data_IF_112569085410
#
_entry.id   IF_112569085410
#
_cell.length_a   1.000
_cell.length_b   1.000
_cell.length_c   1.000
_cell.angle_alpha   90.00
_cell.angle_beta   90.00
_cell.angle_gamma   90.00
#
_symmetry.space_group_name_H-M   'P 1'
#
loop_
_entity.id
_entity.type
_entity.pdbx_description
1 polymer ?
#
# COMPACT_ATOMS: atom_id res chain seq x y z
N UNK A 1 -9.65 -0.31 -14.16
CA UNK A 1 -8.19 -1.90 -14.20
C UNK A 1 -7.61 -1.73 -12.80
N UNK A 2 -7.81 -3.31 -12.20
CA UNK A 2 -7.57 -3.00 -10.55
C UNK A 2 -6.00 -3.42 -10.56
N UNK A 3 -5.45 -2.42 -10.04
CA UNK A 3 -3.67 -2.57 -9.96
C UNK A 3 -3.44 -2.98 -8.28
N UNK A 4 -2.24 -3.57 -8.16
CA UNK A 4 -1.74 -3.89 -6.62
C UNK A 4 -0.51 -3.37 -6.12
N UNK A 5 -0.36 -2.86 -5.21
CA UNK A 5 0.78 -3.04 -4.91
C UNK A 5 1.45 -4.04 -4.45
N UNK A 6 2.40 -4.66 -5.21
CA UNK A 6 3.38 -6.43 -4.45
C UNK A 6 4.70 -6.13 -3.77
N UNK A 7 5.08 -6.70 -2.26
CA UNK A 7 5.87 -6.54 -1.97
C UNK A 7 7.12 -7.89 -2.03
N UNK A 8 8.44 -7.76 -2.58
CA UNK A 8 9.36 -8.32 -2.87
C UNK A 8 10.42 -7.98 -1.28
N UNK A 9 9.90 -9.14 -0.42
CA UNK A 9 10.52 -8.79 1.04
C UNK A 9 12.11 -8.90 0.90
N UNK A 10 12.75 -9.76 -0.30
CA UNK A 10 14.42 -10.19 -0.29
C UNK A 10 14.99 -9.03 -0.63
N UNK A 11 14.34 -7.79 -1.38
CA UNK A 11 14.99 -6.66 -1.73
C UNK A 11 14.91 -5.48 -0.51
N UNK A 12 13.97 -5.88 0.60
CA UNK A 12 14.13 -4.52 1.93
C UNK A 12 14.87 -4.39 2.36
N UNK A 13 15.67 -3.48 1.97
CA UNK A 13 16.68 -2.94 2.90
C UNK A 13 16.25 -1.88 4.25
N UNK A 14 14.91 -1.62 4.55
CA UNK A 14 14.38 -0.96 5.78
C UNK A 14 15.04 0.50 5.84
N UNK A 15 15.40 0.91 4.07
CA UNK A 15 15.75 2.48 4.58
C UNK A 15 14.28 3.12 4.99
N UNK A 16 13.33 2.99 4.64
CA UNK A 16 11.91 3.75 4.76
C UNK A 16 11.99 4.83 4.30
N UNK A 17 12.75 5.18 2.64
CA UNK A 17 12.18 6.30 1.69
C UNK A 17 10.67 6.01 1.30
N UNK A 18 10.00 4.92 1.30
CA UNK A 18 8.69 4.73 1.01
C UNK A 18 7.44 5.42 1.79
N UNK A 19 8.42 5.20 3.40
CA UNK A 19 7.46 5.81 4.53
C UNK A 19 7.42 7.29 4.46
N UNK A 20 8.57 7.78 3.98
CA UNK A 20 8.80 9.15 3.61
C UNK A 20 7.49 9.88 2.57
N UNK A 21 8.10 8.92 1.51
CA UNK A 21 7.20 9.75 0.09
C UNK A 21 5.78 9.55 0.26
N UNK A 22 5.32 8.44 0.90
CA UNK A 22 4.08 8.55 1.14
C UNK A 22 3.32 9.41 2.49
N UNK A 23 4.09 9.98 3.14
CA UNK A 23 3.92 10.84 4.32
C UNK A 23 3.38 12.35 3.52
N UNK A 24 4.90 12.33 2.52
CA UNK A 24 4.85 13.56 1.74
C UNK A 24 3.55 13.65 0.70
N UNK A 25 3.47 12.42 -0.02
CA UNK A 25 2.08 12.51 -0.87
C UNK A 25 0.87 12.84 -0.29
N UNK A 26 0.68 12.76 0.85
CA UNK A 26 -0.42 12.69 1.63
C UNK A 26 -0.21 14.01 2.59
N UNK A 27 0.48 15.08 2.47
CA UNK A 27 1.07 16.08 3.34
C UNK A 27 -0.11 17.33 2.33
N UNK A 28 -0.26 18.13 2.87
CA UNK A 28 -1.10 19.56 2.38
C UNK A 28 0.09 20.21 0.91
N UNK A 29 1.54 20.18 1.60
CA UNK A 29 2.16 20.81 0.06
C UNK A 29 2.81 19.79 -0.47
N UNK A 30 3.10 18.83 -0.23
CA UNK A 30 3.27 17.68 -1.09
C UNK A 30 5.14 17.64 -1.25
N UNK A 31 5.55 18.68 -0.74
CA UNK A 31 6.87 19.14 -0.46
C UNK A 31 7.61 18.56 0.78
N UNK A 32 9.03 17.84 0.70
CA UNK A 32 9.59 17.41 1.74
C UNK A 32 9.52 18.44 3.15
N UNK A 33 10.01 19.45 2.77
CA UNK A 33 10.84 20.19 3.59
C UNK A 33 9.61 21.40 4.24
N UNK A 34 8.44 21.30 3.32
CA UNK A 34 7.30 21.90 4.07
C UNK A 34 6.47 21.19 5.26
N UNK A 35 6.13 19.94 4.26
CA UNK A 35 5.48 18.45 5.35
C UNK A 35 5.91 18.50 6.56
N UNK A 36 7.61 18.51 6.89
CA UNK A 36 7.93 18.18 8.11
C UNK A 36 7.47 19.60 9.00
N UNK A 37 6.84 20.77 8.75
CA UNK A 37 6.47 21.73 9.51
C UNK A 37 5.11 21.64 9.77
N UNK A 38 4.10 20.92 8.81
CA UNK A 38 2.36 21.18 8.88
C UNK A 38 2.26 20.73 10.60
N UNK A 39 1.69 21.52 10.55
CA UNK A 39 0.86 20.76 12.08
C UNK A 39 -1.04 20.19 11.50
N UNK A 40 -1.33 19.03 11.71
CA UNK A 40 -0.90 17.76 12.23
C UNK A 40 0.12 17.40 10.91
N UNK A 41 1.68 17.07 11.75
CA UNK A 41 2.37 16.22 10.90
C UNK A 41 1.67 15.24 9.84
N UNK A 42 2.43 15.35 8.51
CA UNK A 42 1.74 14.02 7.49
C UNK A 42 2.29 12.59 7.80
N UNK A 43 1.26 11.78 7.90
CA UNK A 43 1.77 10.35 8.17
C UNK A 43 2.22 9.51 7.09
N UNK A 44 2.67 8.73 7.19
CA UNK A 44 2.94 7.51 6.53
C UNK A 44 1.18 6.64 6.23
N UNK A 45 1.00 6.09 5.07
CA UNK A 45 0.11 4.80 5.18
C UNK A 45 0.51 3.42 4.80
N UNK A 46 1.98 3.69 4.74
CA UNK A 46 2.75 2.35 4.85
C UNK A 46 3.61 2.49 5.76
N UNK A 47 4.28 0.93 6.51
CA UNK A 47 4.83 1.13 7.49
C UNK A 47 5.80 -0.02 7.28
N UNK A 48 7.49 0.15 7.55
CA UNK A 48 8.08 -0.76 7.54
C UNK A 48 8.24 -1.14 9.02
N UNK A 49 8.03 -2.62 9.18
CA UNK A 49 8.32 -3.68 10.03
C UNK A 49 9.63 -4.57 10.09
N UNK A 50 10.20 -4.80 10.34
CA UNK A 50 11.40 -5.85 11.00
C UNK A 50 10.69 -7.26 11.91
N UNK A 51 11.18 -8.32 10.99
CA UNK A 51 11.57 -9.56 11.29
C UNK A 51 12.36 -10.15 11.81
N UNK A 52 13.25 -11.30 11.98
CA UNK A 52 13.98 -11.87 13.00
C UNK A 52 15.31 -12.02 12.27
N UNK A 53 14.76 -12.01 10.46
CA UNK A 53 15.78 -11.76 9.14
C UNK A 53 15.65 -11.08 8.44
N UNK A 54 14.47 -10.62 7.91
CA UNK A 54 13.79 -9.44 7.20
C UNK A 54 13.48 -8.43 7.53
N UNK A 55 12.70 -7.58 6.52
CA UNK A 55 12.36 -6.27 6.44
C UNK A 55 11.09 -6.23 5.73
N UNK A 56 10.13 -5.51 5.71
CA UNK A 56 8.68 -5.76 5.05
C UNK A 56 7.98 -4.49 4.98
N UNK A 57 7.71 -3.68 3.86
CA UNK A 57 7.05 -2.83 3.93
C UNK A 57 4.72 -2.68 3.99
N UNK A 58 4.33 -3.00 5.09
CA UNK A 58 3.10 -3.02 5.13
C UNK A 58 2.24 -1.86 5.07
N UNK A 59 1.32 -2.49 4.06
CA UNK A 59 0.14 -1.28 3.35
C UNK A 59 -1.19 -1.96 3.36
N UNK A 60 -2.10 -1.32 2.97
CA UNK A 60 -3.30 -1.82 2.83
C UNK A 60 -3.58 -3.13 1.46
N UNK A 61 -4.16 -4.05 1.75
CA UNK A 61 -3.70 -5.73 0.91
C UNK A 61 -5.34 -5.07 -0.38
N UNK A 62 -6.28 -3.87 0.22
CA UNK A 62 -7.38 -3.52 -0.77
C UNK A 62 -8.26 -5.01 -0.78
N UNK A 63 -8.30 -5.80 0.48
CA UNK A 63 -9.32 -6.79 0.14
C UNK A 63 -10.31 -6.88 -0.55
N UNK A 64 -10.70 -8.02 -1.63
CA UNK A 64 -12.03 -7.96 -2.26
C UNK A 64 -13.09 -7.92 -1.61
N UNK A 65 -13.35 -8.91 -0.35
CA UNK A 65 -14.39 -8.66 0.59
C UNK A 65 -13.78 -7.81 1.87
N UNK A 66 -13.51 -6.48 1.81
CA UNK A 66 -12.91 -5.43 2.81
C UNK A 66 -14.16 -5.55 4.63
N UNK A 67 -13.54 -6.27 5.47
CA UNK A 67 -14.84 -6.09 6.42
C UNK A 67 -14.53 -4.41 6.88
N UNK A 68 -13.68 -4.04 6.76
CA UNK A 68 -13.03 -2.41 7.09
C UNK A 68 -14.20 -1.51 6.33
N UNK A 69 -15.11 -1.70 5.02
CA UNK A 69 -16.18 -1.46 4.58
C UNK A 69 -17.65 -2.23 5.27
N UNK A 70 -17.22 -3.23 5.42
CA UNK A 70 -18.63 -3.52 5.77
C UNK A 70 -19.19 -3.43 7.46
N UNK A 71 -18.31 -3.55 7.94
CA UNK A 71 -18.36 -2.68 9.75
C UNK A 71 -18.56 -1.03 9.69
N UNK A 72 -18.42 -0.61 8.55
CA UNK A 72 -18.17 0.89 8.68
C UNK A 72 -19.35 1.54 8.86
N UNK A 73 -20.56 1.87 9.98
CA UNK A 73 -21.51 2.54 10.17
C UNK A 73 -22.25 3.84 9.62
N UNK A 74 -21.29 4.45 8.94
CA UNK A 74 -21.18 5.74 8.13
C UNK A 74 -21.01 5.46 7.03
N UNK A 75 -20.74 4.28 6.44
CA UNK A 75 -20.02 3.89 4.77
C UNK A 75 -19.23 5.44 4.31
N UNK A 76 -18.15 5.62 5.60
CA UNK A 76 -16.92 6.45 5.10
C UNK A 76 -16.16 5.49 4.66
N UNK A 77 -15.95 4.38 4.50
CA UNK A 77 -15.53 3.17 3.72
C UNK A 77 -15.72 3.02 2.41
N UNK A 78 -15.16 3.06 1.29
CA UNK A 78 -16.18 2.62 0.25
C UNK A 78 -14.95 2.26 -0.97
N UNK A 79 -16.02 1.90 -1.78
CA UNK A 79 -15.34 1.96 -3.14
C UNK A 79 -15.94 2.24 -3.98
N UNK A 80 -15.68 3.59 -5.29
CA UNK A 80 -15.73 4.10 -6.10
C UNK A 80 -16.34 3.03 -7.35
N UNK A 81 -16.02 1.91 -7.28
CA UNK A 81 -16.43 1.05 -8.33
C UNK A 81 -15.76 -0.41 -7.97
N UNK A 82 -16.12 -1.30 -8.43
CA UNK A 82 -15.28 -3.21 -7.89
C UNK A 82 -13.97 -2.97 -7.98
N UNK A 83 -13.06 -2.26 -9.11
CA UNK A 83 -11.40 -2.44 -9.29
C UNK A 83 -11.11 -1.49 -8.51
N UNK A 84 -11.89 -0.21 -8.34
CA UNK A 84 -10.88 0.71 -7.43
C UNK A 84 -10.28 0.30 -5.66
N UNK A 85 -9.63 0.91 -5.53
CA UNK A 85 -9.19 0.78 -3.70
C UNK A 85 -10.12 1.12 -3.16
N UNK A 86 -10.22 0.69 -1.86
CA UNK A 86 -10.77 1.12 -0.63
C UNK A 86 -10.67 2.51 -0.59
N UNK A 87 -11.49 3.37 -0.34
CA UNK A 87 -11.56 4.78 -0.53
C UNK A 87 -11.55 5.19 1.31
N UNK A 88 -11.35 6.52 1.85
CA UNK A 88 -11.97 7.00 2.49
C UNK A 88 -12.81 8.39 2.69
N UNK A 89 -13.79 8.38 2.89
CA UNK A 89 -14.00 9.91 3.11
C UNK A 89 -14.20 10.11 4.56
N UNK A 90 -13.28 11.21 4.70
CA UNK A 90 -13.07 11.64 5.88
C UNK A 90 -14.46 12.58 6.57
N UNK A 91 -15.21 13.05 5.66
CA UNK A 91 -16.38 13.99 6.30
C UNK A 91 -17.10 13.05 6.68
N UNK A 92 -17.64 11.62 6.32
CA UNK A 92 -18.80 10.77 6.66
C UNK A 92 -17.38 10.20 7.85
N UNK A 93 -16.55 10.18 8.12
CA UNK A 93 -15.73 9.15 9.25
C UNK A 93 -15.44 9.75 10.69
N UNK A 94 -16.39 8.82 11.74
CA UNK A 94 -17.05 9.58 13.08
C UNK A 94 -15.95 9.10 13.95
N UNK A 95 -14.74 8.45 13.50
CA UNK A 95 -13.74 8.05 14.28
C UNK A 95 -13.50 6.61 15.09
N UNK A 96 -14.94 5.49 15.05
CA UNK A 96 -15.52 4.99 15.79
C UNK A 96 -14.62 3.28 15.85
N UNK A 97 -13.28 3.60 14.97
CA UNK A 97 -12.68 2.32 15.46
C UNK A 97 -12.88 1.10 14.96
N UNK A 98 -14.14 0.94 14.18
CA UNK A 98 -14.37 -0.57 14.22
C UNK A 98 -13.69 -1.04 13.07
N UNK A 99 -12.82 -0.30 11.90
CA UNK A 99 -12.65 -0.40 10.89
C UNK A 99 -11.04 -0.90 10.96
N UNK A 100 -10.56 0.06 12.47
CA UNK A 100 -9.54 -0.91 13.25
C UNK A 100 -8.94 -2.11 13.54
N UNK A 101 -10.37 -2.53 14.16
CA UNK A 101 -10.47 -3.49 15.51
C UNK A 101 -10.47 -4.71 13.66
N UNK A 102 -11.25 -4.55 12.92
CA UNK A 102 -11.70 -5.25 12.11
C UNK A 102 -10.65 -5.90 10.81
N UNK A 103 -9.10 -5.32 10.88
CA UNK A 103 -8.66 -5.29 9.73
C UNK A 103 -7.54 -6.18 10.35
N UNK A 104 -7.63 -7.57 9.54
CA UNK A 104 -6.60 -8.58 9.97
C UNK A 104 -5.20 -8.41 10.09
N UNK A 105 -4.81 -7.15 8.78
CA UNK A 105 -3.59 -6.85 8.66
C UNK A 105 -3.11 -5.74 9.86
N UNK A 106 -3.58 -5.37 10.37
CA UNK A 106 -3.34 -3.87 11.65
C UNK A 106 -2.80 -2.78 10.63
N UNK A 107 -3.00 -2.07 9.10
CA UNK A 107 -3.06 -0.92 8.74
C UNK A 107 -3.99 -0.38 8.28
N UNK A 108 -4.80 0.17 9.50
CA UNK A 108 -5.79 1.53 9.39
C UNK A 108 -5.43 1.93 11.03
N UNK A 109 -5.17 3.35 10.74
CA UNK A 109 -4.51 4.01 11.67
C UNK A 109 -5.80 4.97 12.40
N UNK A 110 -5.30 4.97 14.01
CA UNK A 110 -6.47 5.90 13.80
C UNK A 110 -5.72 7.53 14.25
N UNK A 111 -5.82 8.74 13.71
CA UNK A 111 -6.02 10.38 13.88
C UNK A 111 -6.43 10.90 14.92
N UNK A 112 -5.81 10.77 15.89
CA UNK A 112 -6.17 11.20 17.21
C UNK A 112 -6.89 12.37 17.47
N UNK A 113 -5.88 13.21 16.72
CA UNK A 113 -6.25 14.90 16.74
C UNK A 113 -7.18 15.50 16.12
N UNK A 114 -7.43 14.26 14.37
CA UNK A 114 -8.57 14.18 13.45
C UNK A 114 -9.76 14.00 14.09
N UNK A 115 -9.62 12.95 14.73
CA UNK A 115 -10.58 12.17 15.24
C UNK A 115 -11.08 11.27 14.22
N UNK A 116 -10.15 10.67 12.84
CA UNK A 116 -10.67 10.36 12.01
C UNK A 116 -9.63 9.23 11.05
N UNK A 117 -9.74 8.19 11.22
CA UNK A 117 -8.85 7.20 10.36
C UNK A 117 -8.31 6.99 8.83
N UNK A 118 -6.89 6.47 8.67
CA UNK A 118 -6.34 6.77 7.68
C UNK A 118 -5.19 5.85 6.94
N UNK A 119 -5.59 5.40 5.71
CA UNK A 119 -4.93 3.84 4.96
C UNK A 119 -5.08 4.12 3.88
N UNK A 120 -3.21 3.02 3.65
CA UNK A 120 -3.77 3.57 2.18
C UNK A 120 -4.24 3.31 1.08
N UNK A 121 -4.56 3.72 0.15
CA UNK A 121 -5.26 4.38 -1.13
C UNK A 121 -4.59 4.10 -2.17
N UNK A 122 -3.45 3.26 -1.94
CA UNK A 122 -2.86 3.41 -3.46
C UNK A 122 -2.86 4.64 -4.59
N UNK A 123 -2.64 5.61 -3.63
CA UNK A 123 -2.46 7.01 -4.13
C UNK A 123 -3.08 7.40 -5.52
N UNK A 124 -4.39 7.11 -4.83
CA UNK A 124 -5.79 6.75 -6.23
C UNK A 124 -5.78 7.51 -6.97
N UNK A 125 -5.20 9.20 -6.78
CA UNK A 125 -5.23 10.48 -7.79
C UNK A 125 -4.14 10.22 -8.77
N UNK A 126 -2.89 9.55 -8.23
CA UNK A 126 -1.56 9.42 -8.96
C UNK A 126 -1.77 8.47 -9.77
N UNK A 127 -2.51 7.21 -9.89
CA UNK A 127 -2.87 5.87 -10.51
C UNK A 127 -3.52 6.58 -11.48
N UNK A 128 -4.85 6.84 -11.23
CA UNK A 128 -5.82 8.27 -12.23
C UNK A 128 -4.79 9.01 -12.70
N UNK A 129 -3.79 9.46 -13.07
CA UNK A 129 -2.83 10.41 -13.74
C UNK A 129 -1.92 9.16 -14.81
N UNK A 130 -1.73 7.95 -14.84
CA UNK A 130 -0.73 7.21 -14.63
C UNK A 130 0.10 7.29 -14.23
N UNK A 131 0.48 7.82 -13.01
CA UNK A 131 1.86 7.85 -12.27
C UNK A 131 2.00 6.68 -11.29
N UNK A 132 2.58 5.95 -11.06
CA UNK A 132 3.36 5.04 -9.98
C UNK A 132 2.83 5.76 -8.29
N UNK A 133 2.02 4.74 -7.43
CA UNK A 133 1.84 5.36 -5.92
C UNK A 133 3.40 5.56 -5.62
N UNK A 134 3.05 6.61 -4.69
CA UNK A 134 4.65 7.26 -4.08
C UNK A 134 5.26 6.52 -3.73
N UNK A 135 4.91 5.57 -2.79
CA UNK A 135 6.17 4.45 -1.92
C UNK A 135 6.79 3.77 -3.34
N UNK A 136 6.17 3.39 -3.72
CA UNK A 136 6.65 2.76 -5.28
C UNK A 136 7.73 3.48 -5.99
N UNK A 137 7.68 4.54 -6.46
CA UNK A 137 8.29 5.68 -6.95
C UNK A 137 9.62 5.87 -6.48
N UNK A 138 9.11 5.88 -5.09
CA UNK A 138 10.49 5.51 -3.84
C UNK A 138 11.27 4.91 -3.40
N UNK A 139 10.89 3.63 -4.04
CA UNK A 139 11.74 2.04 -3.60
C UNK A 139 12.69 2.19 -4.40
N UNK A 140 14.25 2.48 -3.77
CA UNK A 140 15.59 2.37 -4.56
C UNK A 140 15.81 0.97 -4.21
N UNK A 141 15.14 -0.03 -4.01
CA UNK A 141 15.34 -1.51 -4.73
C UNK A 141 14.84 -2.30 -5.33
N UNK A 142 13.69 -1.55 -5.42
CA UNK A 142 12.18 -2.03 -6.35
C UNK A 142 11.82 -3.19 -5.25
N UNK A 143 11.64 -3.36 -4.07
CA UNK A 143 10.99 -3.49 -2.96
C UNK A 143 9.31 -3.91 -3.28
N UNK A 144 9.31 -2.96 -3.57
CA UNK A 144 7.74 -2.54 -3.64
C UNK A 144 7.94 -1.81 -5.31
N UNK A 145 6.88 -2.49 -5.86
CA UNK A 145 6.11 -3.06 -7.18
C UNK A 145 4.74 -2.46 -7.16
N UNK A 146 4.15 -2.02 -8.03
CA UNK A 146 3.08 -1.45 -8.35
C UNK A 146 2.55 -2.43 -10.19
N UNK A 147 1.40 -3.65 -10.03
CA UNK A 147 1.01 -4.22 -10.95
C UNK A 147 -0.37 -4.52 -11.30
N UNK A 148 -0.59 -5.03 -12.45
CA UNK A 148 -2.36 -4.71 -12.68
C UNK A 148 -2.10 -6.46 -12.30
N UNK A 149 -3.27 -6.30 -12.28
CA UNK A 149 -3.60 -8.01 -11.49
C UNK A 149 -3.96 -8.99 -12.54
N UNK A 150 -4.30 -8.74 -13.23
CA UNK A 150 -3.88 -9.87 -14.94
C UNK A 150 -3.08 -9.96 -15.69
N UNK A 151 -1.23 -8.91 -14.79
CA UNK A 151 0.00 -9.48 -15.37
C UNK A 151 0.59 -10.61 -14.45
N UNK A 152 0.35 -10.26 -12.72
CA UNK A 152 0.83 -11.27 -12.19
C UNK A 152 0.62 -12.63 -12.59
N UNK A 153 -0.43 -13.51 -12.93
CA UNK A 153 -0.41 -14.86 -13.51
C UNK A 153 0.59 -15.24 -14.62
N UNK A 154 0.19 -13.96 -15.07
CA UNK A 154 1.42 -14.65 -16.90
C UNK A 154 2.90 -14.51 -16.23
N UNK A 155 3.49 -13.32 -15.28
CA UNK A 155 4.63 -12.93 -15.06
C UNK A 155 5.02 -14.31 -14.59
N UNK A 156 4.39 -14.98 -13.40
CA UNK A 156 4.66 -15.86 -12.43
C UNK A 156 4.67 -17.33 -13.32
N UNK A 157 4.20 -17.32 -14.48
CA UNK A 157 3.93 -18.94 -15.17
C UNK A 157 5.05 -18.20 -15.92
N UNK A 158 5.70 -17.70 -16.72
CA UNK A 158 6.73 -17.30 -17.15
C UNK A 158 8.20 -17.25 -16.19
N UNK A 159 8.23 -16.81 -15.29
CA UNK A 159 9.61 -17.65 -14.57
C UNK A 159 9.53 -18.60 -13.78
N UNK A 160 8.11 -19.29 -13.69
CA UNK A 160 8.16 -20.92 -13.72
C UNK A 160 8.72 -21.64 -14.68
N UNK A 161 8.78 -21.24 -15.71
CA UNK A 161 8.70 -21.82 -17.35
C UNK A 161 10.46 -22.10 -17.27
N UNK A 162 11.05 -20.08 -16.83
CA UNK A 162 12.45 -20.55 -16.73
C UNK A 162 12.95 -20.93 -15.61
N UNK A 163 12.91 -21.54 -14.71
CA UNK A 163 13.30 -22.56 -14.04
C UNK A 163 13.07 -23.67 -14.08
N UNK A 164 12.45 -24.14 -14.72
CA UNK A 164 11.88 -24.98 -15.12
C UNK A 164 13.15 -25.41 -16.46
N UNK A 165 13.01 -24.60 -17.34
CA UNK A 165 14.45 -24.78 -18.33
C UNK A 165 15.63 -25.01 -17.85
N UNK A 166 16.20 -23.97 -16.59
CA UNK A 166 17.41 -23.96 -16.09
C UNK A 166 17.63 -25.20 -15.05
N UNK A 167 16.51 -26.12 -14.32
CA UNK A 167 16.58 -27.29 -14.33
C UNK A 167 16.97 -28.59 -15.11
N UNK A 168 16.35 -27.83 -16.37
CA UNK A 168 16.26 -29.22 -17.56
C UNK A 168 17.90 -28.85 -18.02
N UNK A 169 18.54 -27.73 -18.24
CA UNK A 169 19.86 -27.75 -19.05
C UNK A 169 20.81 -27.55 -18.30
N UNK A 170 20.64 -27.92 -16.44
CA UNK A 170 21.82 -27.86 -16.16
C UNK A 170 21.84 -29.54 -15.23
N UNK A 171 21.28 -30.01 -15.58
CA UNK A 171 21.32 -31.86 -15.74
C UNK A 171 22.56 -32.40 -16.28
N UNK A 172 23.61 -31.76 -16.28
CA UNK A 172 25.12 -32.31 -17.28
C UNK A 172 26.17 -31.36 -16.18
N UNK A 173 26.15 -32.36 -15.22
CA UNK A 173 27.44 -33.08 -15.06
C UNK A 173 27.31 -35.02 -14.38
#
# INVERSE_FOLDING_TARGET
>A
MKGMIIVNVDKCNACKSCEIACAVEHSVSKDLYQAIHEDPTPRARVSVQQGVSFSVPLQCRQCANAPCIALCPTDALYRADPDSPVLLDEEKCIGCNWCVLACPFGVIYLDEERKVVFKCDQCFQRVQRGELPACVSACPTGALMFKMLEEIPKERRNAYLVEIAECLTGGGV
#
